data_IF_780780572367
#
_entry.id   IF_780780572367
#
_cell.length_a   1.000
_cell.length_b   1.000
_cell.length_c   1.000
_cell.angle_alpha   90.00
_cell.angle_beta   90.00
_cell.angle_gamma   90.00
#
_symmetry.space_group_name_H-M   'P 1'
#
loop_
_entity.id
_entity.type
_entity.pdbx_description
1 polymer ?
#
# COMPACT_ATOMS: atom_id res chain seq x y z
N UNK A 1 6.62 -12.89 -2.83
CA UNK A 1 6.57 -11.01 -2.73
C UNK A 1 6.12 -11.24 -0.98
N UNK A 2 5.57 -11.81 -0.53
CA UNK A 2 4.83 -11.58 1.32
C UNK A 2 5.73 -12.56 1.68
N UNK A 3 6.20 -13.68 1.51
CA UNK A 3 7.28 -14.40 1.82
C UNK A 3 8.59 -13.22 2.23
N UNK A 4 9.03 -12.98 1.10
CA UNK A 4 10.31 -11.71 1.41
C UNK A 4 9.83 -10.40 1.86
N UNK A 5 8.54 -9.90 1.73
CA UNK A 5 8.65 -8.76 3.20
C UNK A 5 8.81 -9.76 4.62
N UNK A 6 8.09 -10.55 5.07
CA UNK A 6 8.05 -11.15 6.20
C UNK A 6 9.91 -11.52 6.41
N UNK A 7 10.39 -12.45 5.66
CA UNK A 7 12.03 -12.31 6.04
C UNK A 7 12.37 -11.40 6.21
N UNK A 8 12.41 -9.72 5.13
CA UNK A 8 13.10 -8.54 5.13
C UNK A 8 12.84 -8.00 6.45
N UNK A 9 11.53 -8.15 6.92
CA UNK A 9 11.68 -7.81 8.75
C UNK A 9 11.85 -8.52 9.59
N UNK A 10 12.20 -9.48 9.35
CA UNK A 10 12.93 -10.56 10.93
C UNK A 10 14.25 -9.91 10.96
N UNK A 11 15.15 -9.47 9.62
CA UNK A 11 16.75 -8.92 10.12
C UNK A 11 16.20 -7.92 9.93
N UNK A 12 15.19 -7.07 9.96
CA UNK A 12 15.37 -5.60 9.90
C UNK A 12 15.52 -5.13 11.15
N UNK A 13 16.70 -4.12 12.06
CA UNK A 13 16.69 -3.92 13.37
C UNK A 13 16.61 -2.16 13.37
N UNK A 14 15.72 -1.40 12.62
CA UNK A 14 15.89 0.04 12.52
C UNK A 14 14.19 0.05 13.38
N UNK A 15 13.89 0.90 13.89
CA UNK A 15 13.03 1.31 14.69
C UNK A 15 11.38 1.64 14.00
N UNK A 16 11.83 1.98 12.24
CA UNK A 16 11.02 2.35 11.15
C UNK A 16 10.84 0.94 10.04
N UNK A 17 10.51 0.16 9.64
CA UNK A 17 10.04 -0.26 8.48
C UNK A 17 9.92 0.48 7.73
N UNK A 18 10.78 0.37 5.87
CA UNK A 18 10.30 1.02 4.74
C UNK A 18 10.34 -0.01 4.05
N UNK A 19 9.07 -0.31 3.00
CA UNK A 19 9.21 -1.20 1.74
C UNK A 19 9.36 -0.29 1.01
N UNK A 20 10.11 -0.38 -0.24
CA UNK A 20 9.91 0.16 -1.55
C UNK A 20 10.54 -0.98 -2.56
N UNK A 21 9.67 -0.83 -3.85
CA UNK A 21 10.12 -1.50 -5.30
C UNK A 21 11.43 -0.77 -5.64
N UNK A 22 12.15 -2.01 -6.20
CA UNK A 22 13.53 -1.60 -6.74
C UNK A 22 13.63 -0.13 -8.17
N UNK A 23 12.25 -0.27 -8.37
CA UNK A 23 11.85 1.29 -9.45
C UNK A 23 11.49 1.98 -9.33
N UNK A 24 11.84 2.90 -7.73
CA UNK A 24 11.12 3.89 -7.22
C UNK A 24 11.88 4.96 -7.24
N UNK A 25 11.96 6.08 -7.42
CA UNK A 25 12.29 7.63 -7.59
C UNK A 25 11.59 8.23 -6.24
N UNK A 26 12.88 8.99 -5.24
CA UNK A 26 12.22 9.55 -4.17
C UNK A 26 12.17 11.09 -3.48
N UNK A 27 11.87 11.55 -3.24
CA UNK A 27 11.98 13.37 -2.82
C UNK A 27 13.00 13.17 -1.99
N UNK A 28 14.00 13.84 -2.11
CA UNK A 28 14.80 14.29 -1.22
C UNK A 28 14.97 14.44 -0.19
N UNK A 29 15.54 13.10 1.24
CA UNK A 29 15.02 13.39 2.34
C UNK A 29 13.87 12.87 2.32
N UNK A 30 13.52 11.86 1.88
CA UNK A 30 11.80 10.69 1.81
C UNK A 30 11.49 10.06 2.87
N UNK A 31 12.69 9.91 4.05
CA UNK A 31 12.80 8.66 5.32
C UNK A 31 13.29 9.54 6.18
N UNK A 32 13.17 10.47 6.26
CA UNK A 32 12.96 11.69 7.35
C UNK A 32 12.10 12.25 7.02
N UNK A 33 11.45 12.81 6.36
CA UNK A 33 10.02 13.10 6.10
C UNK A 33 8.88 12.14 6.59
N UNK A 34 9.05 10.33 6.18
CA UNK A 34 8.00 10.26 6.89
C UNK A 34 8.34 9.74 7.79
N UNK A 35 9.16 9.73 8.48
CA UNK A 35 9.22 9.34 9.73
C UNK A 35 9.15 10.15 11.02
N UNK A 36 9.34 11.30 10.75
CA UNK A 36 9.80 12.34 11.57
C UNK A 36 8.18 12.91 11.98
N UNK A 37 7.24 12.37 11.36
CA UNK A 37 5.36 12.59 11.51
C UNK A 37 5.11 11.35 11.96
N UNK A 38 5.63 9.89 11.58
CA UNK A 38 4.87 8.61 12.21
C UNK A 38 4.30 8.25 13.27
N UNK A 39 2.94 8.29 13.24
CA UNK A 39 2.22 8.19 14.81
C UNK A 39 2.57 6.46 14.98
N UNK A 40 3.27 5.79 16.53
CA UNK A 40 3.18 4.62 16.84
C UNK A 40 2.29 3.65 16.28
N UNK A 41 0.76 3.69 15.69
CA UNK A 41 -0.48 2.81 15.02
C UNK A 41 -0.87 3.75 13.99
N UNK A 42 0.43 4.06 13.28
CA UNK A 42 0.10 4.60 11.71
C UNK A 42 1.38 3.70 10.57
N UNK A 43 0.77 3.47 9.53
CA UNK A 43 1.38 3.33 8.48
C UNK A 43 1.20 4.49 7.40
N UNK A 44 2.07 4.78 6.79
CA UNK A 44 2.58 5.97 6.17
C UNK A 44 2.87 5.58 4.76
N UNK A 45 1.95 6.46 3.81
CA UNK A 45 2.18 6.40 2.53
C UNK A 45 2.77 7.97 2.44
N UNK A 46 3.23 8.11 0.40
CA UNK A 46 3.36 9.59 0.19
C UNK A 46 2.52 9.85 -1.05
N UNK A 47 2.72 11.31 -1.54
CA UNK A 47 2.43 11.36 -3.16
C UNK A 47 3.34 10.15 -3.57
N UNK A 48 2.14 9.82 -4.73
CA UNK A 48 2.67 8.69 -5.67
C UNK A 48 3.12 9.34 -6.93
N UNK A 49 3.93 9.69 -7.85
CA UNK A 49 4.10 9.83 -9.41
C UNK A 49 4.23 8.70 -10.51
N UNK A 50 4.34 8.76 -11.26
CA UNK A 50 4.53 7.98 -12.47
C UNK A 50 6.05 8.43 -12.91
N UNK A 51 7.25 7.17 -12.98
CA UNK A 51 8.27 7.05 -13.23
C UNK A 51 8.75 7.12 -14.99
N UNK A 52 9.34 7.97 -15.54
CA UNK A 52 9.71 7.73 -16.70
C UNK A 52 11.18 6.38 -16.49
N UNK A 53 10.64 5.34 -16.43
CA UNK A 53 12.25 4.19 -16.36
C UNK A 53 13.31 4.36 -17.76
N UNK A 54 13.25 5.12 -18.40
CA UNK A 54 14.46 5.70 -19.63
C UNK A 54 15.38 6.94 -18.72
N UNK A 55 14.61 8.06 -18.51
CA UNK A 55 15.08 9.36 -18.25
C UNK A 55 15.37 9.32 -16.57
N UNK A 56 15.09 8.31 -15.93
CA UNK A 56 14.82 8.13 -14.46
C UNK A 56 14.01 9.74 -14.12
N UNK A 57 13.36 9.87 -14.61
CA UNK A 57 12.80 11.31 -13.75
C UNK A 57 11.33 11.19 -13.53
N UNK A 58 10.61 12.35 -13.05
CA UNK A 58 9.03 12.09 -12.70
C UNK A 58 7.85 12.57 -14.02
N UNK A 59 7.15 11.92 -14.50
CA UNK A 59 6.26 12.06 -15.25
C UNK A 59 5.35 13.02 -15.39
N UNK A 60 5.65 14.47 -15.31
CA UNK A 60 4.77 15.44 -15.01
C UNK A 60 3.25 15.72 -16.10
N UNK A 61 3.50 14.94 -16.96
CA UNK A 61 1.80 14.79 -18.03
C UNK A 61 0.87 14.22 -16.96
N UNK A 62 1.47 13.21 -16.11
CA UNK A 62 0.72 12.39 -15.65
C UNK A 62 0.30 12.92 -14.03
N UNK A 63 -1.07 13.43 -13.86
CA UNK A 63 -1.66 13.54 -12.58
C UNK A 63 -1.16 12.42 -11.13
N UNK A 64 -0.42 12.72 -10.45
CA UNK A 64 -0.13 12.32 -9.12
C UNK A 64 -1.34 11.59 -8.65
N UNK A 65 -0.83 10.55 -7.52
CA UNK A 65 -1.67 9.74 -7.22
C UNK A 65 -1.75 10.35 -5.60
N UNK A 66 -2.60 10.57 -5.17
CA UNK A 66 -2.80 11.10 -3.33
C UNK A 66 -3.46 10.11 -2.73
N UNK A 67 -4.80 10.51 -2.53
CA UNK A 67 -5.77 9.56 -1.84
C UNK A 67 -6.11 8.45 -2.38
N UNK A 68 -6.07 7.35 -1.78
CA UNK A 68 -7.29 6.25 -2.81
C UNK A 68 -8.02 5.79 -1.58
N UNK A 69 -9.50 5.54 -2.19
CA UNK A 69 -10.60 5.04 -1.63
C UNK A 69 -10.29 3.71 -2.31
N UNK A 70 -10.65 2.97 -1.09
CA UNK A 70 -10.83 0.94 -0.82
C UNK A 70 -12.08 0.95 -1.44
N UNK A 71 -12.30 0.33 -2.60
CA UNK A 71 -13.59 -0.27 -3.31
C UNK A 71 -13.32 -1.63 -3.63
N UNK A 72 -14.51 -2.52 -3.73
CA UNK A 72 -14.69 -3.73 -4.14
C UNK A 72 -15.10 -3.80 -5.50
N UNK A 73 -13.93 -4.59 -6.77
CA UNK A 73 -13.81 -4.02 -7.72
C UNK A 73 -14.81 -5.24 -8.72
N UNK A 74 -15.40 -4.87 -8.93
CA UNK A 74 -16.54 -5.72 -9.81
C UNK A 74 -16.76 -7.26 -9.25
N UNK A 75 -17.26 -6.90 -7.81
CA UNK A 75 -17.38 -7.71 -7.23
C UNK A 75 -16.25 -9.05 -6.40
N UNK A 76 -15.14 -8.99 -7.76
CA UNK A 76 -13.87 -9.93 -7.02
C UNK A 76 -12.73 -9.21 -6.52
N UNK A 77 -12.31 -8.59 -6.47
CA UNK A 77 -11.06 -7.91 -5.53
C UNK A 77 -11.58 -6.54 -4.55
N UNK A 78 -10.50 -6.41 -3.09
CA UNK A 78 -10.74 -5.23 -3.01
C UNK A 78 -9.07 -4.40 -4.25
N UNK A 79 -9.43 -2.92 -4.37
CA UNK A 79 -8.10 -2.18 -4.99
C UNK A 79 -8.50 -0.85 -4.45
N UNK A 80 -7.17 -0.19 -4.64
CA UNK A 80 -7.16 1.23 -4.47
C UNK A 80 -7.66 1.94 -5.77
N UNK A 81 -8.47 2.80 -5.66
CA UNK A 81 -9.38 4.00 -6.77
C UNK A 81 -8.95 5.14 -6.30
N UNK A 82 -8.21 6.40 -6.99
CA UNK A 82 -8.35 7.86 -6.95
C UNK A 82 -9.03 8.20 -6.64
N UNK A 83 -8.84 9.21 -5.26
CA UNK A 83 -10.17 9.93 -4.80
C UNK A 83 -10.46 11.39 -4.52
N UNK A 84 -10.51 11.89 -6.17
CA UNK A 84 -9.99 13.47 -6.61
C UNK A 84 -10.83 14.33 -5.82
N UNK A 85 -12.25 14.08 -4.98
CA UNK A 85 -12.73 14.87 -3.84
C UNK A 85 -12.01 14.94 -2.77
N UNK A 86 -11.42 13.28 -2.24
CA UNK A 86 -10.61 13.83 -0.90
C UNK A 86 -9.50 14.67 -1.21
N UNK A 87 -8.94 14.21 -2.34
CA UNK A 87 -7.72 15.30 -2.68
C UNK A 87 -8.11 16.92 -2.76
N UNK A 88 -9.47 17.19 -3.15
CA UNK A 88 -9.51 18.50 -2.84
C UNK A 88 -9.76 18.68 -1.63
N UNK A 89 -10.17 18.22 -0.39
CA UNK A 89 -10.81 18.33 0.57
C UNK A 89 -9.95 18.15 1.56
N UNK A 90 -8.70 18.03 1.26
CA UNK A 90 -7.46 18.06 1.91
C UNK A 90 -6.30 18.47 1.14
N UNK A 91 -6.13 19.17 -0.03
CA UNK A 91 -5.49 20.07 -0.26
C UNK A 91 -4.13 21.06 0.53
N UNK A 92 -5.02 21.40 1.66
CA UNK A 92 -3.75 22.06 2.36
C UNK A 92 -3.56 21.58 3.76
N UNK A 93 -3.59 20.14 3.65
CA UNK A 93 -3.40 19.27 4.51
C UNK A 93 -2.62 18.33 4.88
N UNK A 94 -0.89 18.72 5.13
CA UNK A 94 -0.01 17.87 4.85
C UNK A 94 -0.11 16.23 5.15
N UNK A 95 -0.79 15.75 6.33
CA UNK A 95 -1.04 14.57 6.64
C UNK A 95 -2.26 14.50 6.54
N UNK A 96 -3.04 13.68 5.94
CA UNK A 96 -4.63 13.41 6.28
C UNK A 96 -4.69 11.60 6.02
N UNK A 97 -5.20 10.70 6.38
CA UNK A 97 -6.06 9.70 6.37
C UNK A 97 -6.48 9.32 4.82
N UNK A 98 -6.14 8.19 4.28
CA UNK A 98 -6.37 7.26 2.67
C UNK A 98 -7.21 6.15 3.23
N UNK A 99 -7.58 5.48 2.49
CA UNK A 99 -8.26 4.17 2.57
C UNK A 99 -7.29 2.94 1.98
N UNK A 100 -6.41 3.42 1.19
CA UNK A 100 -5.87 2.45 0.35
C UNK A 100 -4.21 3.01 -0.16
N UNK A 101 -3.42 1.88 0.01
CA UNK A 101 -2.26 2.26 -0.55
C UNK A 101 -1.22 1.02 -1.81
N UNK A 102 -0.83 1.50 -2.99
CA UNK A 102 -0.12 0.88 -3.58
C UNK A 102 0.94 0.57 -2.66
N UNK A 103 1.06 -1.36 -2.65
CA UNK A 103 2.40 -1.66 -2.62
C UNK A 103 3.91 -1.39 -2.65
N UNK A 104 4.36 -0.46 -3.55
CA UNK A 104 5.04 -0.09 -3.93
C UNK A 104 6.13 0.79 -3.18
N UNK A 105 5.69 1.31 -2.08
CA UNK A 105 6.24 2.46 -1.51
C UNK A 105 5.60 2.57 0.30
N UNK A 106 5.61 2.01 0.96
CA UNK A 106 5.44 2.59 2.55
C UNK A 106 6.30 2.31 3.80
N UNK A 107 5.99 3.51 5.21
CA UNK A 107 6.58 3.38 6.25
C UNK A 107 5.71 2.89 7.07
N UNK A 108 6.21 2.38 8.21
CA UNK A 108 5.44 2.07 9.95
C UNK A 108 6.77 1.84 10.55
N UNK A 109 6.27 2.15 12.32
CA UNK A 109 6.96 1.96 13.21
C UNK A 109 7.08 0.48 13.44
N UNK A 110 8.52 -0.17 13.17
CA UNK A 110 8.72 -1.14 13.69
C UNK A 110 7.63 -2.31 14.78
N UNK A 111 7.68 -1.37 15.87
CA UNK A 111 6.73 -2.31 16.84
C UNK A 111 5.33 -2.24 16.58
N UNK A 112 5.06 -1.47 15.43
CA UNK A 112 3.36 -1.25 15.00
C UNK A 112 3.66 -2.89 14.07
N UNK A 113 4.41 -3.16 13.21
CA UNK A 113 4.29 -4.25 12.48
C UNK A 113 4.26 -5.45 13.64
N UNK A 114 5.29 -5.74 14.53
CA UNK A 114 5.39 -6.68 15.43
C UNK A 114 4.11 -7.23 16.06
N UNK A 115 3.59 -5.97 16.66
CA UNK A 115 2.44 -6.06 17.49
C UNK A 115 0.95 -6.01 17.42
N UNK A 116 0.88 -5.68 15.73
CA UNK A 116 -0.13 -5.56 14.98
C UNK A 116 -0.72 -6.67 13.65
N UNK A 117 0.43 -6.12 12.64
CA UNK A 117 0.32 -6.70 11.58
C UNK A 117 1.40 -8.83 11.92
N UNK A 118 2.46 -8.38 12.60
CA UNK A 118 2.92 -9.85 12.58
C UNK A 118 3.87 -10.15 11.58
N UNK A 119 2.72 -11.08 10.79
CA UNK A 119 3.29 -11.32 9.60
C UNK A 119 2.26 -11.24 8.49
N UNK A 120 2.66 -11.36 7.15
CA UNK A 120 1.93 -11.19 5.74
C UNK A 120 1.68 -12.97 5.26
N UNK A 121 0.19 -13.04 5.77
CA UNK A 121 -0.06 -14.59 5.52
C UNK A 121 0.03 -14.75 4.02
N UNK A 122 0.34 -16.01 3.43
CA UNK A 122 1.20 -16.41 2.64
C UNK A 122 -0.01 -17.92 2.08
N UNK A 123 -0.58 -18.28 3.10
CA UNK A 123 -1.58 -19.29 2.74
C UNK A 123 -3.04 -18.36 2.36
N UNK A 124 -3.72 -18.70 1.26
CA UNK A 124 -5.04 -18.53 0.57
C UNK A 124 -4.63 -16.74 -0.24
N UNK A 125 -3.81 -16.31 0.11
CA UNK A 125 -3.42 -15.23 -0.66
C UNK A 125 -2.52 -15.40 -1.75
N UNK A 126 -1.87 -16.90 -1.43
CA UNK A 126 -0.88 -16.71 -2.66
C UNK A 126 0.38 -15.60 -2.41
N UNK A 127 1.20 -15.80 -3.50
CA UNK A 127 2.70 -14.99 -3.20
C UNK A 127 2.86 -13.55 -3.58
N UNK A 128 1.65 -12.71 -3.65
CA UNK A 128 1.56 -11.49 -4.65
C UNK A 128 1.00 -10.52 -4.22
N UNK A 129 -0.33 -11.00 -3.65
CA UNK A 129 -1.50 -10.50 -3.91
C UNK A 129 -2.10 -9.94 -2.11
N UNK A 130 -2.65 -8.83 -2.96
CA UNK A 130 -3.36 -8.01 -0.92
C UNK A 130 -2.85 -7.30 -0.25
N UNK A 131 -1.14 -7.95 -0.57
CA UNK A 131 -0.33 -7.63 0.73
C UNK A 131 -0.95 -6.33 1.39
N UNK A 132 -0.76 -5.01 0.60
CA UNK A 132 -0.92 -3.54 1.18
C UNK A 132 -2.35 -3.70 1.95
N UNK A 133 -3.33 -4.59 1.21
CA UNK A 133 -4.97 -4.08 1.76
C UNK A 133 -4.68 -5.28 3.12
N UNK A 134 -4.21 -6.12 3.71
CA UNK A 134 -4.24 -6.98 4.36
C UNK A 134 -3.38 -6.35 5.65
N UNK A 135 -2.37 -5.59 5.65
CA UNK A 135 -1.72 -4.53 6.50
C UNK A 135 -2.68 -3.44 6.64
N UNK A 136 -3.82 -2.62 5.97
CA UNK A 136 -4.68 -1.78 5.95
C UNK A 136 -5.58 -2.28 6.89
N UNK A 137 -6.00 -3.91 6.62
CA UNK A 137 -7.22 -4.39 7.22
C UNK A 137 -6.90 -4.54 8.83
N UNK A 138 -5.61 -5.38 8.83
CA UNK A 138 -5.33 -5.44 10.14
C UNK A 138 -5.08 -3.95 11.27
N UNK A 139 -4.12 -2.93 10.68
CA UNK A 139 -3.65 -2.13 10.76
C UNK A 139 -5.63 -0.88 11.68
N UNK A 140 -6.56 -1.14 10.93
CA UNK A 140 -7.88 -0.47 11.40
C UNK A 140 -8.31 -1.33 12.25
N UNK A 141 -8.66 -2.76 12.11
CA UNK A 141 -8.43 -3.66 13.14
C UNK A 141 -8.47 -3.53 15.01
N UNK A 142 -7.23 -2.86 14.88
CA UNK A 142 -6.69 -2.51 15.83
C UNK A 142 -6.75 -1.13 16.44
N UNK A 143 -7.02 -0.04 15.61
CA UNK A 143 -7.52 1.12 15.80
C UNK A 143 -6.44 1.92 15.46
N UNK A 144 -5.40 1.14 14.73
CA UNK A 144 -4.57 2.20 14.00
C UNK A 144 -5.26 2.81 12.53
N UNK A 145 -4.32 3.37 11.68
CA UNK A 145 -4.74 4.59 10.52
C UNK A 145 -3.43 3.93 9.52
N UNK A 146 -3.67 4.56 8.38
CA UNK A 146 -3.61 4.35 6.64
C UNK A 146 -3.62 5.88 6.78
N UNK A 147 -1.96 6.86 6.70
CA UNK A 147 -1.96 7.75 6.50
C UNK A 147 -1.05 8.37 5.30
N UNK A 148 -1.79 9.41 4.46
CA UNK A 148 -0.86 9.88 2.98
C UNK A 148 -0.11 11.41 3.95
N UNK A 149 1.14 11.35 3.46
CA UNK A 149 1.73 12.81 3.86
C UNK A 149 2.19 13.17 2.50
N UNK A 150 1.26 14.57 2.35
CA UNK A 150 1.08 14.99 0.97
C UNK A 150 2.88 16.17 0.83
N UNK A 151 3.93 16.17 2.06
CA UNK A 151 4.88 16.93 2.35
C UNK A 151 6.10 16.19 1.26
N UNK A 152 5.82 15.09 0.74
CA UNK A 152 7.20 14.09 0.25
C UNK A 152 6.52 13.65 -0.66
N UNK A 153 7.19 12.77 -1.75
CA UNK A 153 6.66 11.67 -2.82
C UNK A 153 7.56 10.80 -3.29
N UNK A 154 6.75 9.95 -3.78
CA UNK A 154 7.74 9.13 -4.65
C UNK A 154 7.24 8.90 -5.87
N UNK A 155 7.90 8.50 -6.91
CA UNK A 155 7.74 8.17 -8.23
C UNK A 155 8.31 6.39 -8.41
N UNK A 156 6.90 6.13 -8.98
CA UNK A 156 6.78 4.14 -9.36
C UNK A 156 6.78 4.15 -10.67
N UNK A 157 7.61 2.88 -11.44
CA UNK A 157 7.09 2.76 -12.58
C UNK A 157 6.08 1.68 -12.75
N UNK A 158 5.34 2.19 -13.53
CA UNK A 158 3.94 1.29 -13.39
C UNK A 158 4.68 -0.09 -14.75
N UNK A 159 4.56 -1.02 -14.48
CA UNK A 159 4.79 -2.20 -15.28
C UNK A 159 3.66 -2.41 -16.41
N UNK A 160 4.03 -2.51 -17.63
CA UNK A 160 3.27 -2.78 -18.46
C UNK A 160 3.20 -4.29 -19.11
N UNK A 161 3.64 -5.00 -18.39
CA UNK A 161 3.93 -6.55 -18.69
C UNK A 161 3.82 -7.41 -17.82
N UNK A 162 3.15 -8.54 -17.82
CA UNK A 162 3.07 -9.72 -17.34
C UNK A 162 4.15 -10.08 -16.58
N UNK A 163 4.23 -10.37 -15.16
CA UNK A 163 5.53 -10.99 -14.08
C UNK A 163 5.86 -11.88 -15.02
N UNK A 164 7.03 -12.43 -15.16
CA UNK A 164 7.71 -13.89 -15.28
C UNK A 164 8.31 -14.27 -14.15
N UNK A 165 8.05 -14.96 -13.35
CA UNK A 165 8.85 -15.54 -12.51
C UNK A 165 10.04 -16.12 -13.20
N UNK A 166 11.17 -16.83 -11.79
CA UNK A 166 12.57 -17.10 -12.56
C UNK A 166 12.96 -18.13 -13.08
N UNK A 167 11.73 -19.13 -12.43
CA UNK A 167 11.61 -20.17 -13.95
C UNK A 167 11.09 -20.19 -15.03
N UNK A 168 10.79 -18.93 -16.03
CA UNK A 168 10.21 -18.86 -16.95
C UNK A 168 8.43 -18.77 -16.89
N UNK A 169 8.17 -19.57 -15.68
CA UNK A 169 6.51 -18.71 -15.98
C UNK A 169 5.60 -17.80 -15.89
N UNK A 170 4.58 -17.55 -16.60
CA UNK A 170 4.03 -15.82 -15.93
C UNK A 170 3.29 -16.70 -14.88
N UNK A 171 2.64 -14.74 -14.37
CA UNK A 171 2.32 -14.83 -13.51
C UNK A 171 0.42 -16.30 -13.82
N UNK A 172 0.09 -17.31 -12.78
CA UNK A 172 -0.93 -18.04 -13.07
C UNK A 172 -2.06 -16.86 -13.02
N UNK A 173 -3.20 -16.81 -13.94
CA UNK A 173 -4.60 -16.11 -13.43
C UNK A 173 -5.15 -16.53 -12.66
N UNK A 174 -5.30 -18.07 -12.11
CA UNK A 174 -6.04 -18.80 -11.26
C UNK A 174 -5.75 -18.64 -9.76
N UNK A 175 -4.05 -18.41 -9.38
CA UNK A 175 -3.77 -18.44 -8.39
C UNK A 175 -3.81 -16.77 -7.97
N UNK A 176 -4.11 -15.72 -8.79
CA UNK A 176 -4.70 -14.28 -8.59
C UNK A 176 -6.23 -14.04 -8.13
N UNK A 177 -6.85 -15.21 -9.05
CA UNK A 177 -8.05 -15.00 -8.57
C UNK A 177 -8.39 -15.47 -7.04
N UNK A 178 -7.82 -16.64 -7.11
CA UNK A 178 -8.29 -17.55 -5.81
C UNK A 178 -7.53 -16.10 -4.32
N UNK A 179 -6.45 -15.93 -4.39
CA UNK A 179 -5.94 -14.75 -3.69
C UNK A 179 -6.59 -13.63 -3.39
N UNK A 180 -7.60 -13.25 -4.20
CA UNK A 180 -8.38 -11.92 -4.25
C UNK A 180 -9.81 -12.30 -3.64
N UNK A 181 -10.11 -13.56 -4.10
CA UNK A 181 -11.42 -14.53 -3.19
C UNK A 181 -11.01 -14.74 -1.93
N UNK A 182 -10.05 -15.23 -1.93
CA UNK A 182 -9.84 -15.76 -0.13
C UNK A 182 -9.42 -14.04 0.32
N UNK A 183 -8.83 -12.94 0.09
CA UNK A 183 -8.82 -11.57 0.69
C UNK A 183 -10.25 -11.00 0.95
N UNK A 184 -11.60 -11.15 -0.34
CA UNK A 184 -12.61 -10.60 0.23
C UNK A 184 -13.43 -11.76 1.08
N UNK A 185 -13.65 -13.10 0.86
CA UNK A 185 -14.13 -14.13 2.00
C UNK A 185 -13.57 -13.63 3.40
N UNK A 186 -12.90 -13.19 3.63
CA UNK A 186 -11.91 -12.66 5.18
C UNK A 186 -12.34 -11.19 5.08
N UNK A 187 -12.12 -10.52 4.65
CA UNK A 187 -12.63 -8.63 4.74
C UNK A 187 -13.19 -8.25 4.63
N UNK A 188 -14.39 -8.98 3.52
CA UNK A 188 -16.05 -7.85 3.00
C UNK A 188 -16.72 -7.91 4.29
N UNK A 189 -16.96 -9.04 4.99
CA UNK A 189 -17.97 -8.20 5.88
C UNK A 189 -17.28 -7.10 7.14
N UNK A 190 -16.35 -7.42 7.22
CA UNK A 190 -15.83 -6.02 8.24
C UNK A 190 -15.66 -5.17 7.25
N UNK A 191 -15.24 -4.71 5.81
CA UNK A 191 -15.00 -3.52 5.32
C UNK A 191 -16.64 -3.35 5.02
N UNK A 192 -17.55 -4.09 4.63
CA UNK A 192 -18.96 -3.07 4.37
C UNK A 192 -19.27 -2.67 6.05
N UNK A 193 -19.39 -3.87 7.12
CA UNK A 193 -20.15 -3.24 8.09
C UNK A 193 -19.64 -2.23 9.10
N UNK A 194 -18.14 -1.81 8.96
CA UNK A 194 -17.07 -1.23 9.78
C UNK A 194 -16.83 -0.15 8.82
N UNK A 195 -16.16 -0.33 7.76
CA UNK A 195 -14.85 0.63 7.29
C UNK A 195 -15.92 1.60 6.19
N UNK A 196 -16.90 1.06 5.55
CA UNK A 196 -17.74 1.66 4.71
C UNK A 196 -18.60 3.00 5.30
N UNK A 197 -19.02 2.46 6.35
CA UNK A 197 -20.10 3.56 7.24
C UNK A 197 -18.94 4.90 7.79
N UNK A 198 -17.75 4.29 8.40
CA UNK A 198 -16.88 5.13 8.74
C UNK A 198 -16.50 6.16 8.42
N UNK A 199 -16.16 5.58 6.74
CA UNK A 199 -15.45 6.67 5.71
C UNK A 199 -16.76 7.56 4.76
N UNK A 200 -17.99 7.04 4.93
CA UNK A 200 -18.73 7.53 4.76
C UNK A 200 -19.60 7.13 2.55
N UNK A 201 -19.09 6.30 2.09
CA UNK A 201 -19.00 5.85 1.08
C UNK A 201 -19.48 4.53 0.76
#
# INVERSE_FOLDING_TARGET
MRGAINAGVDIARGEFLMRTDEHCLFDQGFDKKMTDVCQPNWIMTATRYFLDPVKWEVMTEHQPVKHEKLVIQGGKKFSGVRWPERDDANKDTPISPTMAMQGSCWVMPHQWWKDVIGELQTEGYGPLYQDSHEMVFKTWKAGGSLMLNQSTWFAHKHRSFSRTHNDGTTENPANKEAGWKYALDLWRDYYEKEIRPQWQI
#
